data_IF_380198775831
#
_entry.id   IF_380198775831
#
_cell.length_a   1.000
_cell.length_b   1.000
_cell.length_c   1.000
_cell.angle_alpha   90.00
_cell.angle_beta   90.00
_cell.angle_gamma   90.00
#
_symmetry.space_group_name_H-M   'P 1'
#
loop_
_entity.id
_entity.type
_entity.pdbx_description
1 polymer ?
#
# COMPACT_ATOMS: atom_id res chain seq x y z
N UNK A 1 -5.48 -11.76 55.97
CA UNK A 1 -4.21 -11.83 55.08
C UNK A 1 -3.08 -12.57 55.51
N UNK A 2 -2.57 -13.16 56.40
CA UNK A 2 -2.19 -13.96 57.12
C UNK A 2 -1.60 -15.58 56.71
N UNK A 3 -3.14 -16.21 55.67
CA UNK A 3 -3.13 -17.38 55.59
C UNK A 3 -2.93 -17.77 53.70
N UNK A 4 -2.67 -16.25 53.25
CA UNK A 4 -2.58 -16.48 51.68
C UNK A 4 -1.03 -16.93 51.50
N UNK A 5 -0.35 -16.13 52.19
CA UNK A 5 1.12 -16.30 52.22
C UNK A 5 1.88 -17.21 52.50
N UNK A 6 1.37 -18.43 52.86
CA UNK A 6 1.85 -19.89 53.14
C UNK A 6 1.99 -20.94 52.18
N UNK A 7 1.09 -20.71 51.03
CA UNK A 7 1.18 -21.66 50.01
C UNK A 7 1.84 -21.70 48.85
N UNK A 8 2.70 -22.34 49.18
CA UNK A 8 3.57 -22.32 47.78
C UNK A 8 3.18 -22.51 46.29
N UNK A 9 2.32 -22.91 46.30
CA UNK A 9 1.57 -23.60 44.90
C UNK A 9 0.79 -22.20 44.71
N UNK A 10 0.09 -21.47 45.41
CA UNK A 10 -0.03 -20.22 44.74
C UNK A 10 0.55 -19.48 44.43
N UNK A 11 1.83 -18.73 44.98
CA UNK A 11 3.03 -17.93 44.78
C UNK A 11 3.37 -18.88 43.06
N UNK A 12 3.56 -20.17 42.94
CA UNK A 12 4.03 -20.56 41.70
C UNK A 12 3.22 -20.23 40.10
N UNK A 13 1.80 -20.23 40.59
CA UNK A 13 1.27 -19.67 39.61
C UNK A 13 1.01 -18.62 38.90
N UNK A 14 0.98 -17.41 40.42
CA UNK A 14 1.18 -15.85 40.46
C UNK A 14 2.53 -15.14 39.56
N UNK A 15 3.22 -15.96 39.78
CA UNK A 15 4.42 -15.81 39.42
C UNK A 15 4.57 -16.55 37.45
N UNK A 16 3.87 -17.33 37.47
CA UNK A 16 3.91 -17.86 36.29
C UNK A 16 2.78 -16.71 35.87
N UNK A 17 1.64 -16.37 36.18
CA UNK A 17 0.99 -15.53 35.83
C UNK A 17 1.07 -14.27 34.91
N UNK A 18 2.22 -13.61 36.01
CA UNK A 18 3.24 -12.50 35.64
C UNK A 18 4.10 -12.78 34.75
N UNK A 19 4.87 -13.67 34.41
CA UNK A 19 5.36 -14.02 33.22
C UNK A 19 4.57 -14.13 31.98
N UNK A 20 3.50 -15.04 31.91
CA UNK A 20 2.75 -14.98 30.98
C UNK A 20 2.12 -13.80 30.33
N UNK A 21 2.07 -13.00 31.78
CA UNK A 21 1.49 -11.22 30.81
C UNK A 21 2.79 -10.35 30.06
N UNK A 22 3.71 -10.67 31.02
CA UNK A 22 5.19 -9.78 30.22
C UNK A 22 5.40 -10.24 28.99
N UNK A 23 5.35 -11.67 28.60
CA UNK A 23 5.22 -12.39 27.56
C UNK A 23 4.38 -12.00 26.02
N UNK A 24 2.83 -11.76 26.59
CA UNK A 24 1.87 -10.94 26.59
C UNK A 24 2.08 -9.49 25.71
N UNK A 25 2.65 -9.07 26.61
CA UNK A 25 2.79 -7.52 26.64
C UNK A 25 3.94 -7.39 25.21
N UNK A 26 5.33 -8.48 25.26
CA UNK A 26 6.56 -7.65 24.68
C UNK A 26 5.64 -8.59 22.93
N UNK A 27 5.12 -9.62 22.41
CA UNK A 27 4.09 -9.62 21.48
C UNK A 27 3.80 -8.22 21.29
N UNK A 28 2.50 -8.09 21.33
CA UNK A 28 1.56 -7.13 21.58
C UNK A 28 2.52 -5.80 21.10
N UNK A 29 3.75 -5.63 21.61
CA UNK A 29 4.67 -4.08 21.48
C UNK A 29 5.70 -4.49 19.99
N UNK A 30 5.64 -6.20 19.67
CA UNK A 30 6.03 -6.32 18.09
C UNK A 30 4.93 -6.04 17.37
N UNK A 31 3.12 -6.46 17.80
CA UNK A 31 2.41 -5.78 16.62
C UNK A 31 1.87 -4.20 16.64
N UNK A 32 2.22 -3.77 17.62
CA UNK A 32 2.25 -2.11 18.34
C UNK A 32 3.27 -1.61 16.94
N UNK A 33 4.55 -1.86 17.14
CA UNK A 33 5.50 -1.72 16.52
C UNK A 33 6.20 -1.68 15.17
N UNK A 34 5.04 -2.08 14.24
CA UNK A 34 5.07 -2.14 12.88
C UNK A 34 4.86 -1.22 11.60
N UNK A 35 4.46 0.11 12.61
CA UNK A 35 4.52 1.28 11.63
C UNK A 35 5.89 1.78 11.29
N UNK A 36 6.72 0.88 10.02
CA UNK A 36 7.87 1.30 9.93
C UNK A 36 7.73 2.66 9.37
N UNK A 37 7.90 3.42 9.45
CA UNK A 37 8.53 4.85 9.19
C UNK A 37 8.95 5.13 7.51
N UNK A 38 7.62 5.05 6.77
CA UNK A 38 7.93 5.17 4.97
C UNK A 38 8.98 6.27 5.08
N UNK A 39 10.25 6.48 4.71
CA UNK A 39 11.02 7.79 4.50
C UNK A 39 10.55 8.39 2.56
N UNK A 40 10.46 9.32 2.82
CA UNK A 40 10.72 10.44 1.46
C UNK A 40 11.33 9.37 0.14
N UNK A 41 12.28 9.49 0.54
CA UNK A 41 13.59 8.67 -0.13
C UNK A 41 12.41 7.11 -1.29
N UNK A 42 12.21 6.27 0.11
CA UNK A 42 11.54 5.19 -0.12
C UNK A 42 10.78 5.08 -1.17
N UNK A 43 9.61 6.09 -0.78
CA UNK A 43 8.05 6.72 -1.79
C UNK A 43 8.85 6.84 -3.15
N UNK A 44 9.80 7.97 -3.19
CA UNK A 44 10.69 8.22 -4.88
C UNK A 44 11.01 7.19 -5.64
N UNK A 45 11.51 6.25 -4.82
CA UNK A 45 12.35 5.14 -5.55
C UNK A 45 11.05 3.88 -5.65
N UNK A 46 10.49 3.96 -5.36
CA UNK A 46 8.73 2.56 -4.97
C UNK A 46 8.19 2.63 -6.56
N UNK A 47 8.04 4.72 -6.40
CA UNK A 47 7.39 5.36 -7.50
C UNK A 47 8.18 5.51 -8.75
N UNK A 48 9.76 5.62 -9.28
CA UNK A 48 9.99 5.16 -10.88
C UNK A 48 10.27 3.95 -10.97
N UNK A 49 9.81 3.30 -9.81
CA UNK A 49 10.28 1.51 -10.08
C UNK A 49 8.73 1.35 -10.78
N UNK A 50 7.64 1.85 -10.05
CA UNK A 50 6.33 1.07 -11.05
C UNK A 50 6.33 1.78 -12.05
N UNK A 51 6.58 3.27 -11.80
CA UNK A 51 6.45 3.79 -13.09
C UNK A 51 6.72 3.37 -14.58
N UNK A 52 8.38 2.41 -14.22
CA UNK A 52 9.00 2.32 -15.55
C UNK A 52 8.25 0.86 -15.95
N UNK A 53 7.55 -0.23 -14.58
CA UNK A 53 6.65 -1.31 -15.27
C UNK A 53 5.42 -0.81 -16.05
N UNK A 54 4.64 0.63 -15.36
CA UNK A 54 3.49 0.54 -16.15
C UNK A 54 3.83 0.95 -17.72
N UNK A 55 5.04 1.81 -17.54
CA UNK A 55 5.24 2.19 -19.27
C UNK A 55 5.51 1.37 -19.80
N UNK A 56 6.29 0.08 -19.38
CA UNK A 56 6.68 -1.17 -20.30
C UNK A 56 4.92 -1.77 -20.67
N UNK A 57 4.44 -1.93 -19.15
CA UNK A 57 3.11 -2.61 -19.83
C UNK A 57 2.64 -2.14 -20.85
N UNK A 58 2.37 -0.49 -20.77
CA UNK A 58 1.49 -0.03 -22.00
C UNK A 58 2.08 -0.28 -23.07
N UNK A 59 3.46 0.04 -23.40
CA UNK A 59 4.09 -0.20 -24.74
C UNK A 59 3.94 -1.75 -25.37
N UNK A 60 3.98 -2.61 -24.40
CA UNK A 60 3.45 -4.08 -24.85
C UNK A 60 2.31 -4.45 -25.59
N UNK A 61 1.20 -2.91 -25.45
CA UNK A 61 0.19 -3.52 -26.72
C UNK A 61 -1.59 -3.93 -26.64
N UNK A 62 -1.42 -4.72 -25.76
CA UNK A 62 -1.74 -6.07 -25.00
C UNK A 62 -2.76 -5.76 -24.11
N UNK A 63 -2.86 -4.65 -23.54
CA UNK A 63 -3.28 -4.57 -21.80
C UNK A 63 -4.80 -5.32 -21.85
N UNK A 64 -5.56 -5.08 -23.14
CA UNK A 64 -7.10 -6.29 -23.06
C UNK A 64 -6.89 -7.72 -23.15
N UNK A 65 -5.18 -8.04 -23.12
CA UNK A 65 -5.08 -9.72 -23.23
C UNK A 65 -4.73 -9.73 -21.79
N UNK A 66 -5.96 -11.36 -21.23
CA UNK A 66 -5.92 -11.64 -19.86
C UNK A 66 -4.49 -12.01 -18.81
N UNK A 67 -3.83 -12.19 -20.13
CA UNK A 67 -2.43 -12.51 -19.50
C UNK A 67 -1.65 -11.32 -18.72
N UNK A 68 -1.98 -10.27 -19.32
CA UNK A 68 -2.01 -8.94 -18.40
C UNK A 68 -2.84 -8.53 -17.27
N UNK A 69 -3.46 -8.99 -16.94
CA UNK A 69 -4.28 -9.01 -15.75
C UNK A 69 -4.00 -8.72 -14.57
N UNK A 70 -2.95 -9.83 -14.20
CA UNK A 70 -2.79 -10.34 -12.79
C UNK A 70 -1.40 -8.79 -12.64
N UNK A 71 -0.99 -8.55 -13.77
CA UNK A 71 0.32 -7.74 -13.74
C UNK A 71 -0.15 -6.42 -13.34
N UNK A 72 -1.53 -5.67 -13.98
CA UNK A 72 -2.02 -4.75 -13.88
C UNK A 72 -2.63 -4.49 -12.34
N UNK A 73 -3.40 -5.61 -11.95
CA UNK A 73 -3.94 -5.23 -10.82
C UNK A 73 -2.73 -5.33 -9.52
N UNK A 74 -1.49 -6.10 -10.12
CA UNK A 74 -0.42 -5.41 -8.69
C UNK A 74 -0.04 -4.00 -9.29
N UNK A 75 -0.29 -3.77 -10.62
CA UNK A 75 0.08 -2.17 -10.78
C UNK A 75 -0.88 -1.17 -10.20
N UNK A 76 -2.35 -1.44 -10.20
CA UNK A 76 -3.31 -1.01 -9.50
C UNK A 76 -2.80 -0.64 -7.87
N UNK A 77 -2.70 -2.03 -7.11
CA UNK A 77 -2.27 -2.03 -5.89
C UNK A 77 -1.06 -1.04 -5.49
N UNK A 78 -0.21 -1.39 -6.05
CA UNK A 78 1.24 -0.28 -6.07
C UNK A 78 0.97 0.98 -6.29
N UNK A 79 0.37 1.45 -7.33
CA UNK A 79 0.00 2.99 -6.97
C UNK A 79 -0.67 3.36 -6.18
N UNK A 80 -1.64 2.94 -5.66
CA UNK A 80 -2.56 2.86 -4.28
C UNK A 80 -1.49 2.99 -3.20
N UNK A 81 -0.64 1.59 -3.21
CA UNK A 81 -0.16 1.50 -1.67
C UNK A 81 1.29 2.76 -1.88
N UNK A 82 1.39 3.24 -2.55
CA UNK A 82 2.46 4.36 -3.00
C UNK A 82 1.88 5.90 -2.69
N UNK A 83 0.69 6.33 -3.45
CA UNK A 83 -0.25 7.01 -3.00
C UNK A 83 -0.28 7.11 -1.61
N UNK A 84 -1.16 6.06 -0.94
CA UNK A 84 -1.39 6.18 0.74
C UNK A 84 -0.10 6.40 0.93
N UNK A 85 1.16 5.93 1.14
CA UNK A 85 2.48 6.00 1.85
C UNK A 85 2.74 7.69 1.47
N UNK A 86 3.05 8.01 0.21
CA UNK A 86 3.18 9.74 0.27
C UNK A 86 2.29 10.75 0.54
N UNK A 87 0.90 10.21 0.91
CA UNK A 87 0.07 11.34 1.95
C UNK A 87 0.02 11.27 3.16
N UNK A 88 0.98 10.06 3.96
CA UNK A 88 1.68 10.55 5.40
C UNK A 88 2.02 11.49 5.65
N UNK A 89 1.53 12.42 6.59
CA UNK A 89 1.87 13.67 6.86
C UNK A 89 2.70 14.09 7.67
N UNK A 90 4.01 13.36 7.19
CA UNK A 90 5.66 13.49 7.35
C UNK A 90 6.68 13.23 6.26
N UNK A 91 5.62 12.21 5.17
CA UNK A 91 6.03 12.63 3.96
C UNK A 91 5.32 13.60 3.06
N UNK A 92 4.13 13.95 3.21
CA UNK A 92 3.42 14.71 2.21
C UNK A 92 4.11 16.22 2.77
N UNK A 93 4.31 16.56 3.66
CA UNK A 93 4.83 17.57 4.44
C UNK A 93 6.11 17.83 3.60
N UNK A 94 6.78 17.08 3.46
CA UNK A 94 8.41 17.08 3.05
C UNK A 94 8.32 17.33 1.65
N UNK A 95 6.97 16.85 0.74
CA UNK A 95 7.40 17.16 -0.38
C UNK A 95 7.35 18.44 -1.43
N UNK A 96 7.73 18.63 -2.57
CA UNK A 96 7.28 19.70 -3.36
C UNK A 96 6.05 19.73 -3.38
N UNK A 97 5.29 21.10 -4.35
CA UNK A 97 3.86 20.68 -4.70
C UNK A 97 4.25 20.11 -6.24
N UNK A 98 5.25 19.97 -6.54
CA UNK A 98 5.22 19.11 -8.02
C UNK A 98 5.36 18.14 -7.76
N UNK A 99 6.08 17.23 -6.41
CA UNK A 99 6.14 16.03 -6.14
C UNK A 99 4.24 15.67 -5.94
N UNK A 100 3.77 16.20 -5.12
CA UNK A 100 2.44 16.10 -4.46
C UNK A 100 1.29 15.80 -5.39
N UNK A 101 1.62 17.02 -6.35
CA UNK A 101 0.58 16.95 -7.57
C UNK A 101 0.87 15.56 -8.68
N UNK A 102 2.38 14.94 -8.71
CA UNK A 102 2.43 13.80 -9.12
C UNK A 102 2.23 12.43 -8.43
N UNK A 103 2.09 12.19 -7.12
CA UNK A 103 1.49 11.34 -6.11
C UNK A 103 -0.24 11.47 -6.33
N UNK A 104 -0.69 12.85 -6.57
CA UNK A 104 -2.15 12.73 -6.78
C UNK A 104 -2.34 11.97 -8.03
N UNK A 105 -2.26 12.74 -8.91
CA UNK A 105 -2.18 12.02 -10.53
C UNK A 105 -2.16 10.76 -10.06
N UNK A 106 -1.11 9.95 -10.02
CA UNK A 106 -1.07 8.77 -10.02
C UNK A 106 -1.39 7.93 -8.93
N UNK A 107 -2.03 8.39 -8.05
CA UNK A 107 -3.04 7.81 -7.26
C UNK A 107 -4.40 7.28 -7.78
N UNK A 108 -4.79 8.72 -8.62
CA UNK A 108 -5.77 8.55 -9.70
C UNK A 108 -5.64 7.73 -10.54
N UNK A 109 -4.53 7.69 -11.07
CA UNK A 109 -4.24 6.55 -12.28
C UNK A 109 -4.42 5.16 -11.35
N UNK A 110 -4.03 4.81 -10.61
CA UNK A 110 -4.47 3.57 -9.50
C UNK A 110 -5.62 3.17 -9.20
N UNK A 111 -6.64 4.38 -8.96
CA UNK A 111 -8.16 3.79 -9.62
C UNK A 111 -8.97 4.04 -10.07
N UNK A 112 -8.60 4.31 -11.73
CA UNK A 112 -8.70 4.23 -12.59
C UNK A 112 -8.64 2.81 -13.50
N UNK A 113 -7.21 2.48 -12.72
CA UNK A 113 -6.56 1.20 -13.30
C UNK A 113 -7.61 0.30 -12.79
N UNK A 114 -7.91 0.76 -11.32
CA UNK A 114 -8.61 -0.75 -10.96
C UNK A 114 -10.01 -0.93 -11.92
N UNK A 115 -10.85 0.40 -12.34
CA UNK A 115 -12.14 -0.07 -13.23
C UNK A 115 -11.67 -0.32 -14.41
N UNK A 116 -10.49 -0.13 -14.87
CA UNK A 116 -9.96 -0.58 -16.07
C UNK A 116 -10.20 -2.38 -15.89
N UNK A 117 -9.57 -3.02 -15.06
CA UNK A 117 -9.19 -4.31 -14.73
C UNK A 117 -10.40 -4.82 -14.48
N UNK A 118 -11.45 -4.38 -13.50
CA UNK A 118 -12.75 -4.68 -13.46
C UNK A 118 -13.53 -4.87 -14.63
N UNK A 119 -13.61 -3.82 -15.62
CA UNK A 119 -13.77 -3.99 -16.87
C UNK A 119 -13.74 -5.08 -17.92
N UNK A 120 -12.00 -5.35 -17.92
CA UNK A 120 -11.11 -6.10 -18.29
C UNK A 120 -11.59 -7.72 -17.92
N UNK A 121 -11.91 -7.98 -16.97
CA UNK A 121 -12.47 -9.11 -15.89
C UNK A 121 -14.45 -9.86 -16.25
N UNK A 122 -14.82 -8.24 -16.33
CA UNK A 122 -16.01 -8.38 -17.36
C UNK A 122 -16.01 -8.88 -18.33
N UNK A 123 -14.76 -8.64 -19.42
CA UNK A 123 -15.11 -8.85 -20.73
C UNK A 123 -15.56 -7.06 -21.68
N UNK A 124 -16.34 -6.21 -21.14
CA UNK A 124 -16.27 -5.32 -21.17
C UNK A 124 -15.19 -4.30 -22.24
N UNK A 125 -14.75 -4.56 -22.97
CA UNK A 125 -13.17 -4.20 -23.52
C UNK A 125 -13.39 -2.91 -24.02
N UNK A 126 -14.42 -2.14 -24.41
CA UNK A 126 -14.74 -1.05 -24.88
C UNK A 126 -14.54 -0.01 -23.54
N UNK A 127 -15.12 -0.12 -22.79
CA UNK A 127 -15.27 0.26 -21.39
C UNK A 127 -13.90 0.24 -20.98
N UNK A 128 -12.93 -0.77 -20.47
CA UNK A 128 -11.74 -0.74 -20.88
C UNK A 128 -10.64 0.58 -21.78
N UNK A 129 -10.82 0.22 -22.67
CA UNK A 129 -10.46 1.37 -23.75
C UNK A 129 -10.79 2.90 -23.37
N UNK A 130 -11.95 2.95 -22.94
CA UNK A 130 -12.58 4.45 -22.47
C UNK A 130 -11.84 4.84 -21.44
N UNK A 131 -11.42 3.73 -20.20
CA UNK A 131 -11.11 3.99 -19.30
C UNK A 131 -9.57 4.54 -19.14
N UNK A 132 -8.53 3.52 -20.39
CA UNK A 132 -7.45 3.78 -20.62
C UNK A 132 -7.09 5.27 -21.02
N UNK A 133 -8.09 6.05 -22.27
CA UNK A 133 -8.00 6.97 -22.52
C UNK A 133 -7.93 8.01 -21.37
N UNK A 134 -8.59 7.75 -20.38
CA UNK A 134 -8.55 8.71 -19.10
C UNK A 134 -7.47 8.47 -18.28
N UNK A 135 -6.86 7.52 -18.27
CA UNK A 135 -5.38 7.58 -17.50
C UNK A 135 -4.45 8.15 -18.53
N UNK A 136 -4.52 8.26 -19.73
CA UNK A 136 -3.63 8.53 -21.11
C UNK A 136 -3.85 10.49 -20.41
N UNK A 137 -4.69 10.64 -20.46
CA UNK A 137 -4.75 12.12 -20.36
C UNK A 137 -4.71 12.58 -18.89
N UNK A 138 -4.69 11.76 -17.89
CA UNK A 138 -4.24 11.95 -16.16
C UNK A 138 -2.54 12.12 -16.51
N UNK A 139 -1.74 11.36 -17.02
CA UNK A 139 -0.47 11.39 -16.94
C UNK A 139 0.06 12.50 -17.88
N UNK A 140 -0.60 12.75 -18.78
CA UNK A 140 -0.51 14.25 -20.10
C UNK A 140 -0.35 15.47 -19.06
N UNK A 141 -1.29 15.43 -18.22
CA UNK A 141 -1.14 16.67 -17.11
C UNK A 141 -0.46 16.63 -16.18
N UNK A 142 0.47 15.61 -15.95
CA UNK A 142 1.46 16.01 -15.10
C UNK A 142 2.97 16.13 -15.74
N UNK A 143 3.10 15.43 -16.97
CA UNK A 143 4.22 15.98 -17.86
C UNK A 143 4.53 17.44 -18.56
N UNK A 144 3.48 18.41 -18.09
CA UNK A 144 3.40 20.13 -18.02
C UNK A 144 4.15 20.60 -17.19
#
# INVERSE_FOLDING_TARGET
MRKLLKNKKFWIVLVMLLVLIVVLLLVLQKCAHDEKETKPLEVEQDFKRNYAKWSDLKLNGDICNPTYLAELREMEKDFQTIYADAKKAKVWAGLSKKDQTIYTAYGDVGSELKTMNDAIEAQEYKQAQQVLTKILEIEKGVKQ
#
